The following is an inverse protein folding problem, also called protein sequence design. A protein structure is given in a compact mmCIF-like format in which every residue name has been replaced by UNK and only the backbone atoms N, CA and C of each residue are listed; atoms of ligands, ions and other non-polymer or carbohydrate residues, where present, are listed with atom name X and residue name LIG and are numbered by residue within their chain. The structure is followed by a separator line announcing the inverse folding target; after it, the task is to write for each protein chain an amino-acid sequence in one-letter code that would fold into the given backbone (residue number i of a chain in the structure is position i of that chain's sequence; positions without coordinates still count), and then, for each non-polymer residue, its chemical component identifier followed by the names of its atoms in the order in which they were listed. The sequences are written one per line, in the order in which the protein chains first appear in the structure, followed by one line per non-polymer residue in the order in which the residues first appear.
data_IF_068938204018
#
_entry.id   IF_068938204018
#
_cell.length_a   1.000
_cell.length_b   1.000
_cell.length_c   1.000
_cell.angle_alpha   90.00
_cell.angle_beta   90.00
_cell.angle_gamma   90.00
#
_symmetry.space_group_name_H-M   'P 1'
#
loop_
_entity.id
_entity.type
_entity.pdbx_description
1 polymer ?
#
# COMPACT_ATOMS: atom_id res chain seq x y z
N UNK A 1 22.13 8.24 2.50
CA UNK A 1 20.91 9.52 2.77
C UNK A 1 19.76 8.28 1.81
N UNK A 2 19.46 7.88 1.01
CA UNK A 2 18.47 7.22 -0.16
C UNK A 2 18.39 5.44 1.33
N UNK A 3 19.12 5.33 1.59
CA UNK A 3 18.54 4.11 2.38
C UNK A 3 17.42 4.63 3.62
N UNK A 4 17.92 5.63 4.33
CA UNK A 4 16.87 5.81 5.31
C UNK A 4 15.99 6.47 5.10
N UNK A 5 15.47 7.02 3.51
CA UNK A 5 14.26 7.48 3.30
C UNK A 5 13.72 6.30 2.72
N UNK A 6 14.53 5.17 1.91
CA UNK A 6 13.92 4.17 1.94
C UNK A 6 13.36 3.42 2.84
N UNK A 7 13.77 3.21 4.10
CA UNK A 7 13.57 2.18 5.18
C UNK A 7 12.67 3.12 5.83
N UNK A 8 12.49 4.57 6.20
CA UNK A 8 11.62 5.25 6.92
C UNK A 8 10.10 5.09 5.92
N UNK A 9 10.47 5.13 4.47
CA UNK A 9 8.95 5.00 3.94
C UNK A 9 8.17 3.53 4.20
N UNK A 10 9.27 2.81 4.06
CA UNK A 10 8.72 1.23 4.07
C UNK A 10 8.21 0.59 5.76
N UNK A 11 8.94 1.45 6.37
CA UNK A 11 8.11 1.24 7.53
C UNK A 11 7.08 1.95 7.90
N UNK A 12 6.37 2.82 7.19
CA UNK A 12 5.21 3.63 7.23
C UNK A 12 3.77 2.61 7.19
N UNK A 13 3.95 1.54 6.25
CA UNK A 13 3.18 0.37 6.12
C UNK A 13 2.78 -0.30 7.56
N UNK A 14 3.67 -0.49 8.51
CA UNK A 14 3.24 -0.95 9.77
C UNK A 14 2.03 0.44 10.35
N UNK A 15 2.75 1.98 10.52
CA UNK A 15 1.68 2.85 11.06
C UNK A 15 0.83 3.25 10.33
N UNK A 16 0.39 2.46 8.71
CA UNK A 16 -0.86 2.77 8.31
C UNK A 16 -1.47 1.11 8.85
N UNK A 17 -1.15 0.15 9.47
CA UNK A 17 -1.59 -0.70 10.12
C UNK A 17 -2.15 -0.51 11.51
N UNK A 18 -1.46 0.15 12.47
CA UNK A 18 -1.96 0.87 13.34
C UNK A 18 -3.30 1.82 13.30
N UNK A 19 -2.21 2.88 12.25
CA UNK A 19 -3.90 4.05 12.11
C UNK A 19 -5.16 3.17 12.34
N UNK A 20 -5.05 1.73 11.02
CA UNK A 20 -6.35 1.21 10.81
C UNK A 20 -6.97 0.82 12.08
N UNK A 21 -6.08 0.22 12.99
CA UNK A 21 -6.12 -0.38 14.07
C UNK A 21 -6.88 0.39 15.06
N UNK A 22 -6.29 1.32 15.34
CA UNK A 22 -7.00 2.67 16.10
C UNK A 22 -8.08 3.10 15.76
N UNK A 23 -8.74 3.59 14.44
CA UNK A 23 -9.65 4.19 13.48
C UNK A 23 -10.79 3.06 13.67
N UNK A 24 -10.80 1.74 13.68
CA UNK A 24 -11.46 0.74 13.86
C UNK A 24 -11.68 -0.05 15.23
N UNK A 25 -11.07 1.34 16.28
CA UNK A 25 -11.68 0.69 17.80
C UNK A 25 -10.58 -0.52 18.43
N UNK A 26 -9.63 -1.06 17.80
CA UNK A 26 -8.83 -1.99 17.94
C UNK A 26 -7.68 -1.66 18.59
N UNK A 27 -7.10 -2.52 19.81
CA UNK A 27 -6.03 -2.43 20.71
C UNK A 27 -4.45 -2.76 19.94
N UNK A 28 -4.69 -3.23 19.11
CA UNK A 28 -3.69 -3.83 18.14
C UNK A 28 -2.50 -3.06 17.68
N UNK A 29 -1.10 -2.78 18.19
CA UNK A 29 -0.22 -2.15 17.67
C UNK A 29 1.23 -3.10 17.41
N UNK A 30 1.70 -2.37 16.14
CA UNK A 30 2.68 -2.98 15.63
C UNK A 30 4.42 -2.27 16.17
N UNK A 31 4.99 -2.36 16.67
CA UNK A 31 6.13 -2.10 17.42
C UNK A 31 7.33 -1.70 16.36
N UNK A 32 6.82 -2.48 15.13
CA UNK A 32 8.24 -2.10 14.00
C UNK A 32 7.69 -0.65 13.49
N UNK A 33 6.51 -0.37 13.91
CA UNK A 33 6.07 1.15 13.08
C UNK A 33 6.77 2.22 13.70
N UNK A 34 6.96 3.52 13.15
CA UNK A 34 8.07 5.03 13.03
C UNK A 34 7.34 5.61 14.63
N UNK A 35 5.71 5.14 14.82
CA UNK A 35 5.03 6.12 15.22
C UNK A 35 4.54 5.36 16.72
N UNK A 36 4.57 5.83 17.89
CA UNK A 36 4.05 5.30 18.80
C UNK A 36 2.43 5.69 18.45
N UNK A 37 1.57 4.64 19.59
CA UNK A 37 0.08 4.56 19.23
C UNK A 37 -0.10 6.03 19.98
N UNK A 38 0.45 6.44 21.06
CA UNK A 38 -0.09 7.78 21.55
C UNK A 38 0.12 9.19 20.18
N UNK A 39 1.41 9.06 19.41
CA UNK A 39 1.41 10.11 18.08
C UNK A 39 0.18 9.76 17.33
N UNK A 40 -0.31 8.80 16.96
CA UNK A 40 -1.62 8.26 16.17
C UNK A 40 -2.57 9.20 16.94
N UNK A 41 -2.77 8.74 18.29
CA UNK A 41 -3.93 9.26 18.67
C UNK A 41 -4.40 11.33 18.87
N UNK A 42 -2.68 11.24 18.91
CA UNK A 42 -2.42 12.73 18.80
C UNK A 42 -2.94 13.45 17.63
N UNK A 43 -2.97 12.68 16.42
CA UNK A 43 -3.16 12.95 14.87
C UNK A 43 -4.34 12.88 14.77
N UNK A 44 -4.90 11.94 15.28
CA UNK A 44 -6.86 11.63 15.40
C UNK A 44 -7.51 12.77 15.93
N UNK A 45 -6.59 13.29 16.84
CA UNK A 45 -7.02 14.30 17.80
C UNK A 45 -6.94 16.13 17.37
N UNK A 46 -5.84 15.95 16.77
CA UNK A 46 -5.51 17.56 15.68
C UNK A 46 -6.41 17.57 14.59
N UNK A 47 -6.60 16.23 13.97
CA UNK A 47 -7.53 16.37 12.70
C UNK A 47 -9.15 16.81 13.87
N UNK A 48 -9.62 16.16 14.49
CA UNK A 48 -11.03 16.31 15.32
C UNK A 48 -11.24 17.82 15.63
N UNK A 49 -9.69 18.11 16.60
CA UNK A 49 -10.29 19.87 17.01
C UNK A 49 -9.60 20.96 15.79
N UNK A 50 -9.58 20.44 14.73
CA UNK A 50 -8.69 21.27 12.91
C UNK A 50 -7.81 21.75 13.75
N UNK A 51 -7.07 21.36 14.69
CA UNK A 51 -5.48 21.70 15.09
C UNK A 51 -4.43 21.84 13.37
N UNK A 52 -3.77 22.71 12.57
CA UNK A 52 -3.25 22.43 11.43
C UNK A 52 -1.67 22.99 11.85
N UNK A 53 -1.13 23.11 13.48
CA UNK A 53 -0.18 23.71 13.45
C UNK A 53 1.10 22.50 13.89
N UNK A 54 0.31 21.51 14.61
CA UNK A 54 1.37 20.72 15.05
C UNK A 54 1.31 19.32 14.55
N UNK A 55 1.83 19.00 13.27
CA UNK A 55 1.23 17.66 12.10
C UNK A 55 2.86 16.64 12.10
N UNK A 56 3.46 16.33 12.86
CA UNK A 56 4.98 16.02 13.11
C UNK A 56 4.41 14.55 11.83
N UNK A 57 3.54 13.87 12.17
CA UNK A 57 3.36 12.60 10.95
C UNK A 57 3.07 12.97 9.41
N UNK A 58 3.47 12.32 8.23
CA UNK A 58 2.91 12.72 6.46
C UNK A 58 1.72 13.13 6.83
N UNK A 59 1.96 14.04 5.68
CA UNK A 59 0.75 14.73 5.66
C UNK A 59 -0.85 13.96 5.07
N UNK A 60 -0.11 12.93 4.32
CA UNK A 60 -0.92 12.07 3.96
C UNK A 60 -1.53 10.97 5.04
N UNK A 61 -1.45 11.34 6.76
CA UNK A 61 -1.93 10.59 7.51
C UNK A 61 -3.09 11.45 7.72
N UNK A 62 -2.66 12.82 7.96
CA UNK A 62 -3.61 13.79 8.46
C UNK A 62 -4.96 13.73 7.49
N UNK A 63 -4.75 13.78 5.78
CA UNK A 63 -5.53 13.41 4.83
C UNK A 63 -6.63 12.15 5.19
N UNK A 64 -6.02 11.41 5.12
CA UNK A 64 -7.02 9.58 5.59
C UNK A 64 -7.76 9.92 6.59
N UNK A 65 -7.22 10.46 8.20
CA UNK A 65 -8.02 10.19 9.13
C UNK A 65 -9.27 11.84 8.85
N UNK A 66 -8.97 12.69 8.24
CA UNK A 66 -9.72 13.79 8.06
C UNK A 66 -11.06 13.05 7.33
N UNK A 67 -10.38 12.22 6.44
CA UNK A 67 -11.67 11.77 5.69
C UNK A 67 -12.15 10.29 5.61
N UNK A 68 -12.02 9.70 6.65
CA UNK A 68 -12.28 8.09 7.40
C UNK A 68 -13.45 8.01 7.06
N UNK A 69 -14.45 9.04 7.84
CA UNK A 69 -15.83 8.80 8.12
C UNK A 69 -16.76 9.37 6.93
N UNK A 70 -15.85 9.45 5.81
CA UNK A 70 -16.95 9.73 4.50
C UNK A 70 -16.02 9.14 3.26
N UNK A 71 -15.74 7.87 3.56
CA UNK A 71 -15.12 6.92 2.45
C UNK A 71 -16.36 6.37 1.99
N UNK A 72 -17.76 5.98 2.88
CA UNK A 72 -18.38 5.46 2.19
C UNK A 72 -18.49 3.95 1.70
N UNK A 73 -18.67 3.51 0.69
CA UNK A 73 -18.07 2.17 0.04
C UNK A 73 -16.87 1.92 -0.41
N UNK A 74 -16.11 2.89 0.01
CA UNK A 74 -14.14 2.65 -0.54
C UNK A 74 -13.67 2.25 1.23
N UNK A 75 -13.50 0.94 0.79
CA UNK A 75 -12.48 0.36 1.50
C UNK A 75 -11.34 1.55 2.07
N UNK A 76 -11.41 1.42 3.75
CA UNK A 76 -10.22 2.19 4.13
C UNK A 76 -9.14 1.75 3.81
N UNK A 77 -8.82 0.16 3.32
CA UNK A 77 -7.19 -0.04 3.36
C UNK A 77 -6.62 0.27 2.01
N UNK A 78 -8.39 0.34 1.06
CA UNK A 78 -7.49 0.59 -0.45
C UNK A 78 -7.22 2.33 -0.49
N UNK A 79 -7.46 3.31 0.31
CA UNK A 79 -7.63 4.39 0.27
C UNK A 79 -6.71 5.00 1.08
N UNK A 80 -5.91 4.33 2.02
CA UNK A 80 -4.76 4.46 2.40
C UNK A 80 -3.48 4.21 1.43
N UNK A 81 -3.90 2.61 1.35
CA UNK A 81 -2.87 2.23 0.53
C UNK A 81 -2.33 3.15 -0.80
N UNK A 82 -3.54 3.87 -1.34
CA UNK A 82 -3.42 4.57 -2.36
C UNK A 82 -2.78 6.28 -1.73
N UNK A 83 -3.25 6.98 -0.72
CA UNK A 83 -2.43 7.93 -0.18
C UNK A 83 -1.08 7.68 0.08
N UNK A 84 -0.49 6.20 0.57
CA UNK A 84 0.42 6.02 1.04
C UNK A 84 1.53 6.04 -0.45
N UNK A 85 1.03 5.54 -1.64
CA UNK A 85 1.82 5.04 -2.38
C UNK A 85 1.81 6.41 -3.39
N UNK A 86 0.70 6.91 -3.00
CA UNK A 86 0.99 8.26 -3.87
C UNK A 86 2.11 9.44 -2.73
N UNK A 87 2.37 9.27 -1.67
CA UNK A 87 3.57 10.08 -0.83
C UNK A 87 4.38 8.93 -1.35
N UNK A 88 4.96 8.19 -1.25
CA UNK A 88 6.39 7.43 -1.21
C UNK A 88 6.35 7.67 -2.76
N UNK A 89 6.09 7.81 -3.87
CA UNK A 89 6.18 8.29 -5.53
C UNK A 89 6.50 9.71 -5.59
N UNK A 90 6.66 10.71 -4.38
CA UNK A 90 6.75 11.86 -4.33
C UNK A 90 8.25 12.27 -3.40
N UNK A 91 8.76 10.90 -2.87
CA UNK A 91 10.15 10.79 -2.96
C UNK A 91 11.35 11.65 -3.92
N UNK A 92 12.17 12.57 -3.38
CA UNK A 92 12.99 13.24 -4.18
C UNK A 92 14.53 12.11 -4.72
N UNK A 93 14.15 10.78 -4.02
CA UNK A 93 15.52 10.62 -4.93
C UNK A 93 14.59 9.17 -5.54
N UNK A 94 15.48 8.95 -6.98
CA UNK A 94 15.01 8.65 -8.09
C UNK A 94 14.57 6.99 -7.25
N UNK A 95 15.71 5.93 -7.13
CA UNK A 95 15.74 5.00 -6.83
C UNK A 95 14.59 4.60 -5.77
N UNK A 96 14.56 5.50 -4.84
CA UNK A 96 13.08 5.53 -3.99
C UNK A 96 11.97 5.31 -4.95
N UNK A 97 11.87 5.87 -5.47
CA UNK A 97 10.46 6.70 -6.45
C UNK A 97 10.53 5.27 -7.26
N UNK A 98 11.69 4.56 -7.69
CA UNK A 98 11.43 3.46 -8.46
C UNK A 98 10.94 2.18 -8.04
N UNK A 99 11.52 2.07 -6.90
CA UNK A 99 11.01 1.10 -5.87
C UNK A 99 9.72 1.02 -5.38
N UNK A 100 9.06 2.14 -5.55
CA UNK A 100 7.93 2.38 -4.82
C UNK A 100 7.14 2.11 -6.25
N UNK A 101 6.83 2.70 -6.90
CA UNK A 101 6.60 1.95 -8.17
C UNK A 101 6.47 0.89 -8.78
N UNK A 102 7.41 -0.25 -8.24
CA UNK A 102 7.53 -1.27 -8.82
C UNK A 102 6.48 -2.26 -7.44
N UNK A 103 7.14 -1.60 -6.20
CA UNK A 103 6.06 -1.92 -5.22
C UNK A 103 4.76 -1.86 -5.09
N UNK A 104 4.43 -0.66 -5.77
CA UNK A 104 2.69 -0.83 -6.06
C UNK A 104 2.12 -1.36 -7.60
N UNK A 105 3.40 -1.49 -7.92
CA UNK A 105 2.60 -2.23 -9.87
C UNK A 105 2.47 -4.17 -8.70
N UNK A 106 3.48 -4.55 -8.11
CA UNK A 106 3.47 -5.52 -7.49
C UNK A 106 2.29 -6.06 -6.81
N UNK A 107 1.73 -4.85 -5.53
CA UNK A 107 0.54 -4.79 -5.26
C UNK A 107 -0.53 -4.97 -5.96
N UNK A 108 -0.98 -4.42 -7.05
CA UNK A 108 -1.46 -4.31 -7.91
C UNK A 108 -1.78 -5.36 -8.61
N UNK A 109 -0.65 -6.12 -9.09
CA UNK A 109 -1.29 -7.48 -9.53
C UNK A 109 -1.44 -8.26 -8.29
N UNK A 110 -1.05 -8.56 -7.30
CA UNK A 110 -0.86 -9.35 -6.39
C UNK A 110 -2.78 -9.33 -6.46
N UNK A 111 -3.12 -7.97 -5.85
CA UNK A 111 -4.85 -7.68 -5.65
C UNK A 111 -5.65 -8.13 -6.69
N UNK A 112 -5.46 -8.41 -8.18
CA UNK A 112 -5.95 -8.83 -9.43
C UNK A 112 -5.95 -10.19 -9.32
N UNK A 113 -4.63 -10.68 -9.04
CA UNK A 113 -4.82 -11.79 -8.94
C UNK A 113 -5.53 -12.71 -8.36
N UNK A 114 -5.32 -12.22 -6.65
CA UNK A 114 -6.24 -12.66 -5.65
C UNK A 114 -7.81 -12.56 -5.85
N UNK A 115 -7.94 -11.43 -6.97
CA UNK A 115 -9.24 -11.54 -7.27
C UNK A 115 -10.03 -12.35 -8.05
N UNK A 116 -9.02 -12.97 -8.71
CA UNK A 116 -9.24 -13.55 -10.19
C UNK A 116 -9.58 -15.30 -9.37
N UNK A 117 -8.31 -15.76 -8.10
CA UNK A 117 -8.27 -16.62 -6.87
C UNK A 117 -9.94 -16.37 -6.71
N UNK A 118 -10.49 -15.69 -6.12
CA UNK A 118 -12.14 -15.67 -5.09
C UNK A 118 -12.90 -15.21 -6.23
N UNK A 119 -13.02 -14.74 -7.36
CA UNK A 119 -14.14 -14.95 -8.49
C UNK A 119 -15.06 -13.51 -7.88
N UNK A 120 -14.10 -12.73 -7.99
CA UNK A 120 -14.41 -11.13 -7.84
C UNK A 120 -13.89 -10.45 -8.69
N UNK A 121 -13.82 -9.16 -8.83
CA UNK A 121 -12.95 -8.18 -10.08
C UNK A 121 -12.81 -7.04 -8.90
N UNK A 122 -11.45 -6.93 -9.17
CA UNK A 122 -10.53 -6.54 -8.54
C UNK A 122 -9.96 -5.39 -9.11
N UNK A 123 -10.06 -4.84 -10.50
CA UNK A 123 -10.00 -4.07 -11.16
C UNK A 123 -10.17 -2.59 -10.69
N UNK A 124 -11.31 -2.51 -9.80
CA UNK A 124 -11.34 -1.30 -9.61
C UNK A 124 -10.32 -0.47 -8.18
N UNK A 125 -9.74 -1.63 -7.39
CA UNK A 125 -8.73 -1.33 -6.47
C UNK A 125 -7.49 -1.27 -6.86
N UNK A 126 -7.22 -1.47 -8.35
CA UNK A 126 -5.96 -1.24 -8.94
C UNK A 126 -5.53 0.09 -8.77
N UNK A 127 -4.16 1.04 -8.53
CA UNK A 127 -3.76 2.02 -7.89
C UNK A 127 -2.69 2.41 -8.96
N UNK A 128 -2.70 4.03 -9.19
CA UNK A 128 -2.26 4.76 -10.04
C UNK A 128 -2.28 4.67 -11.35
N UNK A 129 -1.80 5.14 -12.30
CA UNK A 129 -2.05 5.67 -13.51
C UNK A 129 -0.68 5.44 -14.44
N UNK A 130 0.04 4.07 -14.00
CA UNK A 130 1.24 3.82 -14.65
C UNK A 130 0.68 2.59 -15.60
N UNK A 131 1.73 1.96 -16.40
CA UNK A 131 1.17 1.16 -17.66
C UNK A 131 0.87 -0.15 -17.26
N UNK A 132 1.34 -0.94 -16.49
CA UNK A 132 0.75 -1.78 -15.70
C UNK A 132 -0.71 -1.53 -14.71
N UNK A 133 -1.00 -0.48 -14.36
CA UNK A 133 -2.34 -0.48 -13.95
C UNK A 133 -3.39 0.40 -14.99
N UNK A 134 -2.93 0.88 -15.72
CA UNK A 134 -3.93 0.54 -17.12
C UNK A 134 -4.34 -0.54 -17.82
N UNK A 135 -2.61 -1.16 -17.92
CA UNK A 135 -3.20 -2.76 -18.46
C UNK A 135 -4.15 -3.98 -17.65
N UNK A 136 -3.86 -3.15 -16.55
CA UNK A 136 -4.68 -4.75 -15.79
C UNK A 136 -6.36 -3.92 -15.61
N UNK A 137 -6.31 -2.67 -15.59
CA UNK A 137 -7.70 -2.20 -15.79
C UNK A 137 -8.48 -2.30 -16.76
N UNK A 138 -7.57 -2.44 -18.13
CA UNK A 138 -8.55 -2.10 -19.28
C UNK A 138 -8.23 -3.18 -20.51
N UNK A 139 -7.57 -4.15 -20.12
CA UNK A 139 -6.82 -5.35 -21.11
C UNK A 139 -7.93 -6.53 -20.78
N UNK A 140 -8.31 -7.16 -21.93
CA UNK A 140 -9.15 -8.14 -21.85
C UNK A 140 -8.62 -9.46 -22.38
N UNK A 141 -7.20 -9.61 -22.18
CA UNK A 141 -6.25 -10.44 -21.99
C UNK A 141 -6.15 -11.14 -21.39
N UNK A 142 -6.26 -12.57 -20.94
CA UNK A 142 -5.98 -13.39 -19.86
C UNK A 142 -4.70 -13.05 -18.97
N UNK A 143 -3.64 -12.29 -19.44
CA UNK A 143 -2.78 -12.16 -18.95
C UNK A 143 -2.48 -10.56 -18.82
N UNK A 144 -3.34 -9.74 -19.06
CA UNK A 144 -3.44 -8.23 -19.41
C UNK A 144 -2.51 -7.76 -20.19
N UNK A 145 -1.69 -8.70 -21.02
CA UNK A 145 -0.37 -8.38 -22.17
C UNK A 145 0.93 -8.13 -21.25
N UNK A 146 0.48 -8.43 -19.92
CA UNK A 146 2.00 -7.94 -19.03
C UNK A 146 2.83 -8.97 -19.06
N UNK A 147 2.73 -10.57 -19.57
CA UNK A 147 3.03 -11.64 -18.91
C UNK A 147 4.68 -11.63 -20.07
N UNK A 148 4.95 -11.49 -21.42
CA UNK A 148 6.24 -11.21 -21.77
C UNK A 148 6.98 -9.78 -21.38
N UNK A 149 6.20 -8.44 -20.89
CA UNK A 149 6.85 -7.11 -20.73
C UNK A 149 7.28 -7.41 -19.12
N UNK A 150 6.27 -7.59 -18.12
CA UNK A 150 6.91 -7.82 -17.04
C UNK A 150 8.11 -9.31 -16.69
N UNK A 151 9.09 -8.96 -16.19
CA UNK A 151 10.04 -9.79 -15.85
C UNK A 151 9.58 -11.08 -14.63
N UNK A 152 8.64 -9.99 -13.63
CA UNK A 152 8.26 -10.78 -12.62
C UNK A 152 6.59 -11.28 -12.46
N UNK A 153 6.11 -10.81 -13.64
CA UNK A 153 4.65 -11.30 -13.78
C UNK A 153 4.61 -13.22 -13.15
N UNK A 154 5.27 -14.08 -13.80
CA UNK A 154 4.62 -15.38 -13.52
C UNK A 154 5.01 -15.85 -12.22
N UNK A 155 6.18 -14.88 -11.57
CA UNK A 155 6.72 -15.16 -9.69
C UNK A 155 5.76 -14.74 -9.19
N UNK A 156 4.96 -13.29 -9.75
CA UNK A 156 4.16 -12.69 -8.57
C UNK A 156 2.20 -13.82 -8.62
N UNK A 157 2.31 -14.24 -10.13
CA UNK A 157 1.00 -14.99 -10.55
C UNK A 157 1.29 -16.02 -9.21
N UNK A 158 2.19 -16.81 -9.39
CA UNK A 158 2.53 -18.35 -8.83
C UNK A 158 2.26 -17.89 -7.34
N UNK A 159 2.38 -16.54 -6.60
CA UNK A 159 2.43 -16.21 -5.14
C UNK A 159 1.42 -15.94 -4.86
N UNK A 160 0.72 -15.57 -5.75
CA UNK A 160 -0.68 -14.67 -5.81
C UNK A 160 -1.64 -16.14 -5.60
N UNK A 161 -1.22 -17.46 -5.89
CA UNK A 161 -2.01 -18.40 -5.99
C UNK A 161 -1.69 -19.63 -4.58
N UNK A 162 -0.76 -18.97 -3.99
CA UNK A 162 -0.95 -20.07 -2.80
C UNK A 162 -1.73 -19.65 -1.87
N UNK A 163 -2.19 -21.14 -1.19
CA UNK A 163 -2.98 -21.64 -0.36
C UNK A 163 -3.03 -20.81 0.88
N UNK A 164 -1.53 -20.80 1.39
CA UNK A 164 -1.57 -21.00 2.98
C UNK A 164 -1.22 -19.51 3.04
N UNK A 165 -1.74 -18.31 3.49
CA UNK A 165 -1.24 -16.97 4.06
C UNK A 165 0.26 -17.00 4.32
N UNK A 166 0.58 -17.81 5.24
CA UNK A 166 1.96 -17.38 5.83
C UNK A 166 3.34 -17.48 4.76
N UNK A 167 2.95 -18.75 4.01
CA UNK A 167 3.34 -19.03 2.53
C UNK A 167 3.21 -17.77 1.42
N UNK A 168 2.48 -17.47 1.32
CA UNK A 168 2.65 -16.24 0.37
C UNK A 168 3.20 -14.69 1.50
N UNK A 169 2.96 -14.53 2.54
CA UNK A 169 3.51 -13.40 2.90
C UNK A 169 5.31 -13.63 2.66
N UNK A 170 5.51 -14.88 3.12
CA UNK A 170 7.25 -14.52 2.96
C UNK A 170 7.45 -15.03 1.63
N UNK A 171 6.55 -15.69 1.05
CA UNK A 171 7.48 -15.52 -0.50
C UNK A 171 7.28 -14.14 -1.46
N UNK A 172 6.25 -13.48 -0.87
CA UNK A 172 6.39 -11.87 -1.40
C UNK A 172 7.68 -11.20 -0.35
N UNK A 173 7.69 -11.47 0.57
CA UNK A 173 9.11 -10.69 1.16
C UNK A 173 10.28 -11.28 0.66
N UNK A 174 10.45 -12.28 0.25
CA UNK A 174 11.57 -13.14 0.06
C UNK A 174 11.78 -12.59 -2.19
N UNK A 175 10.56 -12.68 -2.69
CA UNK A 175 10.96 -11.93 -3.85
C UNK A 175 11.04 -9.72 -4.12
N UNK A 176 10.76 -9.72 -2.82
CA UNK A 176 10.76 -8.00 -2.85
C UNK A 176 12.36 -7.72 -2.73
N UNK A 177 13.25 -9.22 -1.77
CA UNK A 177 14.96 -9.11 -1.39
C UNK A 177 15.36 -8.78 -2.52
N UNK A 178 14.80 -9.88 -3.39
CA UNK A 178 15.44 -10.26 -4.88
C UNK A 178 15.20 -9.10 -5.94
N UNK A 179 14.59 -8.21 -5.91
CA UNK A 179 14.65 -7.31 -6.49
C UNK A 179 15.09 -6.11 -6.44
N UNK A 180 15.68 -5.39 -5.47
CA UNK A 180 16.18 -4.45 -4.20
C UNK A 180 17.50 -4.48 -4.65
#
# INVERSE_FOLDING_TARGET
KSDRQLVGLYLLRYDNRNLLSLLGGKEAHDDRALYSREELEQAVEAVRIGDVNNRPLPAYVYDFIARYEELGDVLPEDELSRLYFDHALQAKNELVRQWFAFERDTNNLFTVFTGQQHGFDARPCVLGDGEVAEALRHSTLPDFGLSTSLPYYAEIRRIAFLEDAVDTERELDAFRFKWL
#
